data_IF_246147026561
#
_entry.id   IF_246147026561
#
_cell.length_a   1.000
_cell.length_b   1.000
_cell.length_c   1.000
_cell.angle_alpha   90.00
_cell.angle_beta   90.00
_cell.angle_gamma   90.00
#
_symmetry.space_group_name_H-M   'P 1'
#
loop_
_entity.id
_entity.type
_entity.pdbx_description
1 polymer ?
#
# COMPACT_ATOMS: atom_id res chain seq x y z
N UNK A 1 -15.12 2.35 -17.61
CA UNK A 1 -14.11 1.36 -16.78
C UNK A 1 -12.84 1.85 -16.34
N UNK A 2 -12.17 1.31 -15.24
CA UNK A 2 -10.91 1.95 -14.53
C UNK A 2 -9.70 1.66 -15.58
N UNK A 3 -9.19 2.23 -15.25
CA UNK A 3 -7.34 2.26 -16.01
C UNK A 3 -6.76 1.31 -15.03
N UNK A 4 -6.18 0.29 -16.04
CA UNK A 4 -5.15 -0.62 -15.45
C UNK A 4 -3.89 0.27 -14.74
N UNK A 5 -3.54 1.50 -14.91
CA UNK A 5 -2.55 2.37 -14.37
C UNK A 5 -2.98 2.75 -12.52
N UNK A 6 -4.67 2.46 -12.59
CA UNK A 6 -5.14 2.44 -11.67
C UNK A 6 -5.44 1.48 -10.45
N UNK A 7 -5.33 0.35 -11.00
CA UNK A 7 -5.18 -1.01 -10.31
C UNK A 7 -4.18 -1.62 -10.07
N UNK A 8 -3.45 -1.54 -8.88
CA UNK A 8 -2.04 -1.95 -8.16
C UNK A 8 -1.47 -2.40 -7.23
N UNK A 9 -1.14 -3.35 -7.56
CA UNK A 9 -1.19 -4.49 -6.33
C UNK A 9 0.09 -4.13 -5.41
N UNK A 10 -0.69 -4.24 -3.79
CA UNK A 10 -0.29 -3.56 -3.00
C UNK A 10 0.78 -4.24 -1.46
N UNK A 11 1.83 -4.61 -1.33
CA UNK A 11 2.47 -5.20 -0.34
C UNK A 11 2.14 -4.56 1.29
N UNK A 12 1.42 -4.80 1.95
CA UNK A 12 0.94 -4.31 3.32
C UNK A 12 1.94 -5.37 4.61
N UNK A 13 1.33 -4.58 5.96
CA UNK A 13 1.69 -5.84 7.05
C UNK A 13 0.68 -5.45 7.74
N UNK A 14 -0.09 -6.93 7.89
CA UNK A 14 -1.03 -6.66 9.13
C UNK A 14 -1.00 -6.21 10.66
N UNK A 15 -1.81 -6.03 11.58
CA UNK A 15 -1.29 -5.96 12.75
C UNK A 15 -0.10 -7.08 13.47
N UNK A 16 -0.43 -8.49 12.77
CA UNK A 16 -0.06 -9.51 13.67
C UNK A 16 1.64 -9.45 12.68
N UNK A 17 1.71 -8.65 12.34
CA UNK A 17 3.27 -8.41 11.24
C UNK A 17 3.17 -9.65 10.20
N UNK A 18 2.41 -10.15 9.81
CA UNK A 18 2.76 -10.96 8.32
C UNK A 18 2.49 -9.78 7.37
N UNK A 19 2.92 -10.45 6.32
CA UNK A 19 3.06 -9.76 4.93
C UNK A 19 1.70 -10.01 4.23
N UNK A 20 1.04 -9.21 3.83
CA UNK A 20 0.00 -9.63 2.94
C UNK A 20 -0.19 -8.52 1.43
N UNK A 21 -0.90 -9.23 0.32
CA UNK A 21 -0.86 -8.35 -0.73
C UNK A 21 -2.56 -7.73 -0.63
N UNK A 22 -3.02 -7.22 -1.12
CA UNK A 22 -3.98 -6.03 -1.73
C UNK A 22 -4.15 -5.58 -2.98
N UNK A 23 -5.11 -5.07 -3.34
CA UNK A 23 -5.37 -4.13 -4.18
C UNK A 23 -5.38 -3.23 -4.03
N UNK A 24 -4.96 -1.91 -4.62
CA UNK A 24 -5.19 -0.80 -4.25
C UNK A 24 -5.53 -0.08 -5.63
N UNK A 25 -6.96 0.67 -5.95
CA UNK A 25 -7.63 1.33 -6.56
C UNK A 25 -7.57 2.85 -6.53
N UNK A 26 -6.91 3.54 -7.10
CA UNK A 26 -6.94 4.90 -7.74
C UNK A 26 -8.23 5.30 -7.65
N UNK A 27 -8.54 6.33 -7.21
CA UNK A 27 -9.92 7.33 -7.94
C UNK A 27 -9.71 8.60 -7.74
N UNK A 28 -10.64 9.70 -7.78
CA UNK A 28 -10.83 11.27 -7.91
C UNK A 28 -11.04 11.86 -6.31
N UNK A 29 -11.43 10.22 -5.67
CA UNK A 29 -12.29 10.38 -4.59
C UNK A 29 -11.23 10.03 -3.12
N UNK A 30 -10.07 9.43 -3.85
CA UNK A 30 -8.37 8.69 -3.01
C UNK A 30 -8.88 7.59 -3.33
N UNK A 31 -7.96 6.37 -2.60
CA UNK A 31 -7.23 5.57 -2.59
C UNK A 31 -8.00 4.42 -1.92
N UNK A 32 -8.66 3.48 -2.64
CA UNK A 32 -9.14 2.23 -1.92
C UNK A 32 -8.57 1.48 -1.80
N UNK A 33 -8.65 0.58 -0.76
CA UNK A 33 -8.44 -1.15 -0.77
C UNK A 33 -9.43 -2.30 -1.00
N UNK A 34 -9.26 -3.18 -1.83
CA UNK A 34 -9.70 -4.32 -1.92
C UNK A 34 -8.78 -5.44 -1.59
N UNK A 35 -9.57 -6.25 -0.44
CA UNK A 35 -8.94 -7.31 0.13
C UNK A 35 -9.89 -8.43 0.00
N UNK A 36 -9.31 -9.40 -0.04
CA UNK A 36 -9.69 -10.64 0.34
C UNK A 36 -9.99 -11.19 1.54
N UNK A 37 -9.68 -10.97 2.41
CA UNK A 37 -9.71 -10.97 3.78
C UNK A 37 -11.47 -10.53 4.32
N UNK A 38 -11.67 -9.48 3.90
CA UNK A 38 -12.83 -8.84 4.01
C UNK A 38 -13.78 -7.92 3.00
N UNK A 39 -14.51 -8.19 3.11
CA UNK A 39 -15.28 -7.28 1.62
C UNK A 39 -15.59 -6.10 1.47
N UNK A 40 -15.65 -5.36 2.92
CA UNK A 40 -15.52 -4.05 3.36
C UNK A 40 -14.65 -3.34 1.68
N UNK A 41 -14.74 -2.44 1.34
CA UNK A 41 -14.08 -1.57 0.51
C UNK A 41 -13.86 -0.17 1.36
N UNK A 42 -12.58 -0.30 1.99
CA UNK A 42 -11.78 0.89 2.73
C UNK A 42 -10.95 1.87 1.60
N UNK A 43 -11.22 3.30 2.42
CA UNK A 43 -10.10 3.94 2.31
C UNK A 43 -8.96 3.93 2.71
N UNK A 44 -7.45 3.46 2.43
CA UNK A 44 -6.46 2.76 2.61
C UNK A 44 -5.89 3.56 4.18
N UNK A 45 -6.83 4.33 4.70
CA UNK A 45 -6.31 4.89 5.55
C UNK A 45 -7.24 4.41 6.96
N UNK A 46 -8.32 3.51 6.74
CA UNK A 46 -9.11 3.11 7.65
C UNK A 46 -8.79 1.29 7.51
N UNK A 47 -7.77 0.96 6.93
CA UNK A 47 -7.71 -0.26 7.08
C UNK A 47 -6.86 -0.87 7.98
N UNK A 48 -6.12 -0.02 9.12
CA UNK A 48 -5.27 -0.37 10.26
C UNK A 48 -3.83 -0.87 9.61
N UNK A 49 -3.57 -1.15 8.18
CA UNK A 49 -2.91 -1.92 7.65
C UNK A 49 -1.43 -0.92 7.47
N UNK A 50 -0.18 -1.30 8.00
CA UNK A 50 0.90 -0.60 7.40
C UNK A 50 1.39 -1.31 6.01
N UNK A 51 1.72 0.25 4.95
CA UNK A 51 1.87 -0.11 3.60
C UNK A 51 3.65 -0.32 3.33
N UNK A 52 4.32 -0.71 2.63
CA UNK A 52 5.00 -1.33 2.35
C UNK A 52 5.74 -0.84 0.95
N UNK A 53 5.34 -1.43 0.08
CA UNK A 53 5.44 -0.88 -1.33
C UNK A 53 4.66 -1.29 -2.23
N UNK A 54 4.42 -0.93 -3.57
CA UNK A 54 3.30 -0.96 -4.44
C UNK A 54 3.32 -0.43 -5.87
N UNK A 55 3.17 -1.40 -6.37
CA UNK A 55 3.43 -1.84 -7.84
C UNK A 55 3.23 -0.19 -8.67
N UNK A 56 3.80 0.50 -9.67
CA UNK A 56 4.18 1.30 -9.99
C UNK A 56 3.13 1.24 -11.26
N UNK A 57 2.32 2.72 -11.20
CA UNK A 57 1.47 2.98 -11.88
C UNK A 57 1.55 3.03 -13.36
N UNK A 58 3.28 3.46 -13.84
CA UNK A 58 3.34 3.64 -15.19
C UNK A 58 4.57 2.00 -15.73
N UNK A 59 4.84 1.62 -14.83
CA UNK A 59 5.68 -0.12 -14.99
C UNK A 59 4.96 -1.24 -14.26
N UNK A 60 4.53 -2.08 -14.80
CA UNK A 60 4.13 -3.38 -13.92
C UNK A 60 4.75 -4.08 -13.19
N UNK A 61 5.76 -4.44 -13.94
CA UNK A 61 6.94 -5.34 -13.05
C UNK A 61 8.28 -4.28 -12.14
N UNK A 62 7.94 -3.15 -12.16
CA UNK A 62 8.40 -2.26 -10.96
C UNK A 62 7.80 -1.69 -9.90
N UNK A 63 8.61 -2.13 -8.53
CA UNK A 63 8.11 -1.91 -7.36
C UNK A 63 8.16 -0.31 -6.76
N UNK A 64 7.40 0.20 -5.95
CA UNK A 64 7.71 1.56 -5.38
C UNK A 64 7.62 1.49 -3.91
N UNK A 65 8.69 1.87 -2.93
CA UNK A 65 8.14 1.97 -1.83
C UNK A 65 7.27 3.09 -1.47
N UNK A 66 6.00 2.50 -0.56
CA UNK A 66 5.10 3.68 0.20
C UNK A 66 5.76 4.40 1.17
N UNK A 67 6.42 3.68 2.39
CA UNK A 67 6.88 4.08 3.71
C UNK A 67 8.55 4.80 3.10
N UNK A 68 8.86 5.72 2.62
CA UNK A 68 10.15 6.54 3.13
C UNK A 68 9.87 6.21 4.95
N UNK A 69 10.95 5.68 5.43
CA UNK A 69 11.34 6.03 6.48
C UNK A 69 11.60 7.51 6.68
N UNK A 70 10.75 8.17 8.00
CA UNK A 70 11.01 9.06 8.15
C UNK A 70 12.33 8.89 8.89
N UNK A 71 13.44 9.65 8.20
CA UNK A 71 14.87 9.48 8.94
C UNK A 71 15.11 9.17 10.50
N UNK A 72 14.76 8.14 10.82
CA UNK A 72 15.87 7.36 11.83
C UNK A 72 17.04 7.75 12.02
N UNK A 73 17.62 9.41 11.81
CA UNK A 73 18.88 9.32 12.48
C UNK A 73 18.90 8.73 13.89
N UNK A 74 19.80 7.71 13.57
CA UNK A 74 20.38 6.91 14.71
C UNK A 74 21.16 8.07 14.83
N UNK A 75 21.19 8.50 15.98
CA UNK A 75 22.16 9.48 16.59
C UNK A 75 23.25 8.41 17.22
N UNK A 76 24.78 8.39 16.59
CA UNK A 76 25.86 8.51 16.96
C UNK A 76 25.65 8.20 18.87
N UNK A 77 25.54 7.06 19.08
CA UNK A 77 25.68 6.79 20.76
C UNK A 77 26.63 6.43 20.79
N UNK A 78 27.34 7.26 21.60
CA UNK A 78 28.97 7.18 22.02
C UNK A 78 30.26 6.28 21.51
#
# INVERSE_FOLDING_TARGET
GISLSNLLITVVRKQDGEGHAVLTVKTDKGDYVLDNLNDDVKPWSATGYRFIKRQSSTHTGRWVAIIEHPDVLVGAVD
#
